data_IF_574798112585
#
_entry.id   IF_574798112585
#
_cell.length_a   1.000
_cell.length_b   1.000
_cell.length_c   1.000
_cell.angle_alpha   90.00
_cell.angle_beta   90.00
_cell.angle_gamma   90.00
#
_symmetry.space_group_name_H-M   'P 1'
#
loop_
_entity.id
_entity.type
_entity.pdbx_description
1 polymer ?
#
# COMPACT_ATOMS: atom_id res chain seq x y z
N UNK A 1 -10.19 -9.35 49.40
CA UNK A 1 -11.65 -8.92 48.93
C UNK A 1 -11.84 -8.53 49.97
N UNK A 2 -11.91 -9.58 51.30
CA UNK A 2 -12.80 -9.44 52.49
C UNK A 2 -12.33 -7.77 53.52
N UNK A 3 -10.87 -7.87 53.74
CA UNK A 3 -10.62 -6.65 54.24
C UNK A 3 -10.42 -5.32 53.85
N UNK A 4 -10.85 -5.44 52.91
CA UNK A 4 -10.87 -3.80 51.67
C UNK A 4 -12.64 -3.60 52.03
N UNK A 5 -13.42 -4.50 51.64
CA UNK A 5 -14.77 -4.40 51.69
C UNK A 5 -14.99 -3.90 53.45
N UNK A 6 -14.29 -4.39 54.72
CA UNK A 6 -14.68 -4.05 55.76
C UNK A 6 -14.29 -2.98 55.75
N UNK A 7 -13.29 -2.26 55.51
CA UNK A 7 -12.64 -0.48 55.68
C UNK A 7 -13.39 -0.24 55.09
N UNK A 8 -14.09 -0.02 53.54
CA UNK A 8 -15.12 0.61 53.20
C UNK A 8 -16.01 0.72 53.54
N UNK A 9 -16.80 -0.50 54.20
CA UNK A 9 -17.63 -0.36 54.94
C UNK A 9 -17.95 -0.03 56.56
N UNK A 10 -16.60 0.86 57.48
CA UNK A 10 -16.22 1.29 58.41
C UNK A 10 -16.06 2.63 57.88
N UNK A 11 -15.52 2.95 56.50
CA UNK A 11 -15.13 4.25 56.25
C UNK A 11 -16.80 4.86 55.99
N UNK A 12 -17.37 4.52 55.22
CA UNK A 12 -19.06 4.40 55.21
C UNK A 12 -19.89 5.07 56.28
N UNK A 13 -19.79 3.86 57.30
CA UNK A 13 -20.37 3.95 58.58
C UNK A 13 -19.71 5.46 59.35
N UNK A 14 -18.66 5.85 59.32
CA UNK A 14 -17.72 7.11 59.97
C UNK A 14 -18.51 8.21 59.18
N UNK A 15 -18.39 8.63 58.52
CA UNK A 15 -19.10 9.46 57.45
C UNK A 15 -20.07 9.78 57.88
N UNK A 16 -21.62 8.70 58.42
CA UNK A 16 -22.84 9.35 58.65
C UNK A 16 -22.71 10.01 59.81
N UNK A 17 -21.36 9.68 60.82
CA UNK A 17 -21.52 9.99 62.13
C UNK A 17 -20.47 11.30 62.23
N UNK A 18 -19.36 11.49 61.47
CA UNK A 18 -18.52 12.59 61.76
C UNK A 18 -18.74 13.20 60.30
N UNK A 19 -19.01 14.78 60.71
CA UNK A 19 -19.58 15.62 59.90
C UNK A 19 -17.79 15.88 58.90
N UNK A 20 -16.33 15.81 59.11
CA UNK A 20 -15.72 15.65 58.76
C UNK A 20 -15.12 14.45 57.52
N UNK A 21 -15.39 13.45 58.08
CA UNK A 21 -15.40 12.20 57.25
C UNK A 21 -16.07 12.06 56.32
N UNK A 22 -17.59 13.16 56.55
CA UNK A 22 -18.84 12.36 55.44
C UNK A 22 -18.28 13.62 54.57
N UNK A 23 -17.68 15.12 54.73
CA UNK A 23 -16.63 15.97 53.84
C UNK A 23 -16.00 15.06 53.09
N UNK A 24 -14.97 14.38 53.32
CA UNK A 24 -14.05 13.22 52.80
C UNK A 24 -14.41 12.43 51.88
N UNK A 25 -15.81 11.71 52.66
CA UNK A 25 -16.26 10.99 51.54
C UNK A 25 -16.80 11.31 50.21
N UNK A 26 -18.12 12.74 50.62
CA UNK A 26 -18.22 13.21 49.26
C UNK A 26 -17.62 13.34 48.44
N UNK A 27 -16.50 13.82 48.83
CA UNK A 27 -15.06 14.55 47.82
C UNK A 27 -14.37 13.28 47.14
N UNK A 28 -14.35 11.98 47.90
CA UNK A 28 -13.54 11.17 47.44
C UNK A 28 -14.89 10.08 46.54
N UNK A 29 -16.20 10.36 46.84
CA UNK A 29 -17.07 9.89 45.66
C UNK A 29 -17.31 11.23 44.25
N UNK A 30 -17.50 11.98 44.57
CA UNK A 30 -16.82 12.69 42.97
C UNK A 30 -15.59 12.71 42.77
N UNK A 31 -14.67 12.35 43.28
CA UNK A 31 -13.45 12.12 42.62
C UNK A 31 -13.53 10.10 41.64
N UNK A 32 -14.11 9.66 42.44
CA UNK A 32 -14.36 8.37 41.85
C UNK A 32 -15.45 8.32 40.35
N UNK A 33 -16.32 9.39 40.74
CA UNK A 33 -17.37 9.77 39.40
C UNK A 33 -16.74 10.45 38.18
N UNK A 34 -15.81 11.38 38.87
CA UNK A 34 -15.00 11.92 37.59
C UNK A 34 -13.85 10.89 36.49
N UNK A 35 -13.47 9.99 37.37
CA UNK A 35 -12.27 9.25 37.05
C UNK A 35 -12.75 7.91 36.20
N UNK A 36 -14.29 7.68 36.75
CA UNK A 36 -15.11 6.64 35.59
C UNK A 36 -15.59 7.32 34.81
N UNK A 37 -16.08 8.65 34.94
CA UNK A 37 -16.11 9.56 33.23
C UNK A 37 -15.12 9.57 32.40
N UNK A 38 -13.83 9.79 33.00
CA UNK A 38 -12.77 9.84 32.23
C UNK A 38 -12.47 8.25 31.50
N UNK A 39 -12.62 7.72 32.34
CA UNK A 39 -12.48 5.68 32.07
C UNK A 39 -13.14 5.97 30.61
N UNK A 40 -14.19 6.62 31.05
CA UNK A 40 -15.20 6.12 29.93
C UNK A 40 -15.25 6.95 28.48
N UNK A 41 -14.71 8.03 29.05
CA UNK A 41 -14.06 9.48 28.07
C UNK A 41 -12.89 8.32 27.18
N UNK A 42 -12.20 7.78 27.94
CA UNK A 42 -10.41 7.37 27.34
C UNK A 42 -10.96 6.10 26.28
N UNK A 43 -11.85 5.30 26.78
CA UNK A 43 -12.26 4.41 26.70
C UNK A 43 -13.11 4.38 25.14
N UNK A 44 -14.28 5.47 25.10
CA UNK A 44 -14.61 6.15 23.53
C UNK A 44 -13.60 6.72 22.79
N UNK A 45 -12.90 7.59 23.43
CA UNK A 45 -11.52 7.90 22.66
C UNK A 45 -10.61 6.87 22.01
N UNK A 46 -10.78 5.61 22.87
CA UNK A 46 -9.76 4.52 22.44
C UNK A 46 -10.95 3.81 21.32
N UNK A 47 -12.04 3.82 21.17
CA UNK A 47 -12.65 3.37 20.35
C UNK A 47 -12.79 4.10 19.12
N UNK A 48 -12.94 5.15 19.37
CA UNK A 48 -12.77 5.87 17.81
C UNK A 48 -11.66 5.98 17.52
N UNK A 49 -10.59 6.32 18.18
CA UNK A 49 -9.00 5.66 17.83
C UNK A 49 -9.29 4.30 17.24
N UNK A 50 -9.74 3.63 17.50
CA UNK A 50 -9.66 2.42 17.05
C UNK A 50 -10.36 2.10 15.97
N UNK A 51 -11.91 2.52 15.72
CA UNK A 51 -12.81 2.66 14.48
C UNK A 51 -12.01 3.68 13.17
N UNK A 52 -11.36 4.93 13.55
CA UNK A 52 -10.45 6.19 12.65
C UNK A 52 -9.44 5.79 12.18
N UNK A 53 -8.73 5.27 13.29
CA UNK A 53 -7.07 5.21 13.08
C UNK A 53 -7.25 3.24 12.62
N UNK A 54 -7.78 2.48 13.43
CA UNK A 54 -7.70 1.37 12.99
C UNK A 54 -8.10 0.66 11.72
N UNK A 55 -9.30 1.68 11.06
CA UNK A 55 -9.48 0.99 9.74
C UNK A 55 -8.74 1.75 8.79
N UNK A 56 -8.30 3.03 9.41
CA UNK A 56 -7.47 4.04 8.49
C UNK A 56 -6.15 3.50 7.67
N UNK A 57 -5.30 2.29 8.84
CA UNK A 57 -3.96 1.80 8.76
C UNK A 57 -3.48 0.91 7.37
N UNK A 58 -4.25 0.90 6.78
CA UNK A 58 -3.92 0.02 5.40
C UNK A 58 -4.11 0.80 3.96
N UNK A 59 -4.23 1.71 4.08
CA UNK A 59 -4.06 3.33 2.70
C UNK A 59 -2.75 3.60 2.72
N UNK A 60 -1.90 3.12 1.84
CA UNK A 60 -0.82 3.98 1.16
C UNK A 60 -1.42 5.37 0.52
N UNK A 61 -2.42 5.18 0.39
CA UNK A 61 -2.60 6.38 -0.59
C UNK A 61 -2.95 7.20 0.56
N UNK A 62 -1.74 8.43 0.86
CA UNK A 62 -1.48 9.85 1.77
C UNK A 62 -3.36 10.51 1.75
N UNK A 63 -4.02 9.97 2.82
CA UNK A 63 -5.23 11.13 3.20
C UNK A 63 -4.62 12.18 4.09
N UNK A 64 -2.87 12.67 2.61
CA UNK A 64 -2.84 14.11 3.58
C UNK A 64 -3.86 15.31 3.25
N UNK A 65 -4.59 16.00 4.77
CA UNK A 65 -5.19 17.12 4.54
C UNK A 65 -4.57 17.58 3.79
N UNK A 66 -5.51 18.44 2.82
CA UNK A 66 -4.87 19.33 1.77
C UNK A 66 -4.47 20.89 2.34
N UNK A 67 -3.24 20.46 1.98
CA UNK A 67 -2.22 21.53 2.98
C UNK A 67 -2.71 22.37 1.18
N UNK A 68 -3.16 23.84 2.06
CA UNK A 68 -3.15 24.67 1.39
C UNK A 68 -2.35 24.63 -0.24
N UNK A 69 -2.45 24.16 -0.81
CA UNK A 69 -1.78 23.98 -2.32
C UNK A 69 -2.74 25.01 -3.43
N UNK A 70 -1.99 25.88 -3.83
CA UNK A 70 -2.32 27.10 -5.05
C UNK A 70 -2.26 26.14 -5.95
N UNK A 71 -2.13 25.07 -6.29
CA UNK A 71 -2.29 24.06 -7.26
C UNK A 71 -4.22 24.60 -7.99
N UNK A 72 -4.66 24.73 -8.89
CA UNK A 72 -5.85 24.99 -9.93
C UNK A 72 -6.11 23.26 -10.16
N UNK A 73 -7.50 22.97 -10.30
CA UNK A 73 -8.05 21.65 -10.46
C UNK A 73 -7.37 20.91 -11.42
N UNK A 74 -6.66 21.50 -12.31
CA UNK A 74 -5.97 21.00 -13.40
C UNK A 74 -4.86 21.32 -13.99
N UNK A 75 -4.18 21.82 -12.43
CA UNK A 75 -2.87 21.71 -12.52
C UNK A 75 -1.83 21.02 -11.44
N UNK A 76 -2.74 20.04 -10.74
CA UNK A 76 -2.23 19.39 -9.35
C UNK A 76 -1.36 18.41 -10.18
N UNK A 77 -0.35 17.84 -9.49
CA UNK A 77 0.80 16.73 -10.06
C UNK A 77 -0.14 15.32 -10.41
N UNK A 78 -1.11 15.16 -9.37
CA UNK A 78 -1.70 14.15 -9.88
C UNK A 78 -2.48 14.35 -11.15
N UNK A 79 -3.00 15.20 -11.21
CA UNK A 79 -3.95 15.07 -12.27
C UNK A 79 -3.08 15.46 -13.93
N UNK A 80 -1.75 16.08 -13.67
CA UNK A 80 -0.82 15.84 -14.83
C UNK A 80 -0.30 14.21 -14.91
N UNK A 81 0.22 13.66 -14.01
CA UNK A 81 0.04 12.11 -13.97
C UNK A 81 -1.09 11.35 -14.66
N UNK A 82 -2.06 11.90 -14.43
CA UNK A 82 -3.39 10.90 -15.22
C UNK A 82 -3.56 11.44 -16.45
N UNK A 83 -3.11 12.91 -16.81
CA UNK A 83 -3.30 13.22 -18.31
C UNK A 83 -2.35 12.50 -19.48
N UNK A 84 -0.85 12.90 -18.46
CA UNK A 84 0.24 11.73 -19.19
C UNK A 84 0.28 10.43 -19.37
N UNK A 85 -0.11 9.69 -18.20
CA UNK A 85 -0.61 8.30 -18.47
C UNK A 85 -1.64 7.84 -19.92
N UNK A 86 -2.61 8.47 -19.63
CA UNK A 86 -3.43 8.59 -20.69
C UNK A 86 -2.87 9.03 -22.27
N UNK A 87 -2.04 9.50 -22.49
CA UNK A 87 -1.33 9.43 -23.19
C UNK A 87 -0.56 8.63 -23.71
N UNK A 88 0.43 8.07 -22.73
CA UNK A 88 1.11 6.94 -22.40
C UNK A 88 0.12 5.38 -23.20
N UNK A 89 -0.69 5.50 -22.44
CA UNK A 89 -1.91 4.21 -22.27
C UNK A 89 -1.82 3.95 -24.41
N UNK A 90 -2.39 5.59 -24.83
CA UNK A 90 -2.60 5.66 -26.29
C UNK A 90 -1.48 5.53 -27.55
N UNK A 91 -0.32 5.44 -26.43
CA UNK A 91 0.95 5.62 -27.72
C UNK A 91 0.91 4.28 -28.61
N UNK A 92 0.95 3.79 -29.39
CA UNK A 92 1.04 2.75 -30.54
C UNK A 92 1.98 1.47 -30.01
N UNK A 93 3.32 2.62 -29.39
CA UNK A 93 4.63 1.87 -29.06
C UNK A 93 4.21 0.80 -28.02
N UNK A 94 4.31 1.14 -27.05
CA UNK A 94 3.81 0.33 -25.76
C UNK A 94 2.55 -0.75 -25.80
N UNK A 95 1.61 -0.88 -27.25
CA UNK A 95 1.22 -2.38 -27.21
C UNK A 95 2.28 -2.90 -27.97
N UNK A 96 3.10 -2.72 -28.13
CA UNK A 96 4.58 -3.46 -27.95
C UNK A 96 4.40 -4.76 -27.32
N UNK A 97 4.83 -3.73 -26.10
CA UNK A 97 4.68 -4.68 -24.54
C UNK A 97 3.25 -4.78 -24.40
N UNK A 98 2.15 -4.95 -24.89
CA UNK A 98 1.45 -5.41 -24.91
C UNK A 98 0.68 -5.05 -23.08
N UNK A 99 0.99 -3.44 -23.11
CA UNK A 99 0.57 -3.08 -21.45
C UNK A 99 -0.87 -2.39 -22.18
N UNK A 100 -1.62 -3.04 -20.74
CA UNK A 100 -2.78 -2.51 -20.49
C UNK A 100 -3.17 -1.91 -19.07
N UNK A 101 -3.38 -0.72 -18.97
CA UNK A 101 -4.02 0.05 -17.62
C UNK A 101 -5.22 0.02 -17.50
N UNK A 102 -5.30 0.40 -16.16
CA UNK A 102 -7.03 0.11 -15.44
C UNK A 102 -6.32 0.95 -13.78
N UNK A 103 -7.65 2.06 -13.95
CA UNK A 103 -7.72 2.04 -12.40
C UNK A 103 -8.19 1.25 -11.54
N UNK A 104 -8.04 1.12 -10.90
CA UNK A 104 -9.10 0.34 -9.40
C UNK A 104 -9.46 1.25 -8.78
N UNK A 105 -8.61 2.12 -7.93
CA UNK A 105 -9.02 3.53 -7.27
C UNK A 105 -8.19 4.96 -7.57
N UNK A 106 -9.20 5.62 -7.40
CA UNK A 106 -8.80 7.03 -7.90
C UNK A 106 -8.97 8.17 -6.83
N UNK A 107 -8.73 8.83 -7.19
CA UNK A 107 -8.91 10.54 -5.38
C UNK A 107 -8.34 11.13 -6.13
N UNK A 108 -8.30 12.48 -5.65
CA UNK A 108 -7.77 13.98 -6.22
C UNK A 108 -6.21 14.12 -5.96
N UNK A 109 -6.10 13.37 -5.40
CA UNK A 109 -3.88 13.00 -5.14
C UNK A 109 -3.54 12.10 -4.87
N UNK A 110 -4.17 10.86 -5.46
CA UNK A 110 -3.57 9.59 -5.24
C UNK A 110 -4.59 8.50 -6.26
N UNK A 111 -4.01 7.26 -7.01
CA UNK A 111 -4.32 6.45 -7.64
C UNK A 111 -3.64 5.00 -7.29
N UNK A 112 -4.51 3.92 -7.80
CA UNK A 112 -4.26 3.00 -7.32
C UNK A 112 -4.05 2.25 -9.27
N UNK A 113 -3.35 1.91 -9.84
CA UNK A 113 -3.31 1.76 -11.36
C UNK A 113 -2.38 0.21 -11.36
N UNK A 114 -3.58 -0.22 -11.60
CA UNK A 114 -3.32 -1.89 -12.35
C UNK A 114 -2.53 -1.86 -13.68
N UNK A 115 -1.68 -2.39 -14.10
CA UNK A 115 -0.96 -2.61 -15.43
C UNK A 115 -0.61 -3.94 -15.67
N UNK A 116 -0.95 -4.95 -16.93
CA UNK A 116 -1.23 -5.98 -17.39
C UNK A 116 0.06 -5.88 -18.54
N UNK A 117 1.03 -6.71 -18.31
CA UNK A 117 1.77 -6.82 -19.66
C UNK A 117 1.66 -7.87 -19.85
N UNK A 118 1.70 -7.92 -21.06
CA UNK A 118 1.16 -9.33 -21.98
C UNK A 118 1.96 -8.92 -23.55
N UNK A 119 0.92 -10.19 -24.61
CA UNK A 119 1.22 -9.78 -26.15
C UNK A 119 -0.14 -10.89 -26.62
N UNK A 120 -0.16 -9.86 -27.59
CA UNK A 120 -1.54 -10.61 -28.52
C UNK A 120 -1.17 -12.08 -29.39
N UNK A 121 -1.08 -13.16 -29.22
CA UNK A 121 -1.21 -14.56 -30.22
C UNK A 121 -2.49 -14.84 -30.62
N UNK A 122 -2.24 -14.88 -32.06
CA UNK A 122 -3.61 -15.40 -32.32
C UNK A 122 -4.95 -14.52 -31.89
N UNK A 123 -4.79 -13.41 -32.20
CA UNK A 123 -5.80 -12.48 -32.10
C UNK A 123 -6.54 -12.36 -30.29
N UNK A 124 -5.43 -13.16 -29.23
CA UNK A 124 -6.21 -13.10 -27.90
C UNK A 124 -4.97 -12.73 -27.04
N UNK A 125 -5.53 -11.70 -25.96
CA UNK A 125 -4.22 -11.21 -25.28
C UNK A 125 -3.89 -12.23 -24.20
N UNK A 126 -2.50 -12.65 -23.98
CA UNK A 126 -2.07 -12.75 -23.17
C UNK A 126 -1.38 -12.42 -21.53
N UNK A 127 -1.88 -12.18 -20.92
CA UNK A 127 -1.55 -11.50 -19.64
C UNK A 127 -0.05 -12.62 -18.87
N UNK A 128 1.02 -11.71 -19.32
CA UNK A 128 2.06 -12.17 -18.43
C UNK A 128 2.71 -11.85 -17.14
N UNK A 129 2.57 -10.77 -16.90
CA UNK A 129 2.33 -9.91 -15.81
C UNK A 129 1.62 -9.36 -15.12
N UNK A 130 1.18 -9.30 -13.93
CA UNK A 130 0.13 -8.16 -13.34
C UNK A 130 0.99 -7.07 -12.38
N UNK A 131 0.77 -5.81 -12.39
CA UNK A 131 1.43 -4.73 -11.13
C UNK A 131 0.65 -3.87 -10.93
N UNK A 132 1.07 -3.65 -9.44
CA UNK A 132 -0.27 -2.72 -9.11
C UNK A 132 0.70 -1.51 -8.84
N UNK A 133 0.73 0.02 -9.42
CA UNK A 133 1.28 0.95 -9.03
C UNK A 133 0.41 1.80 -7.82
N UNK A 134 0.91 2.29 -7.10
CA UNK A 134 0.28 3.27 -5.87
C UNK A 134 0.90 4.35 -6.34
N UNK A 135 -0.38 5.53 -6.80
CA UNK A 135 0.65 6.31 -6.95
C UNK A 135 0.10 8.09 -5.88
N UNK A 136 0.94 8.86 -5.11
CA UNK A 136 0.50 9.44 -4.60
C UNK A 136 1.39 11.03 -4.94
N UNK A 137 0.51 12.29 -5.09
CA UNK A 137 0.40 13.52 -5.62
C UNK A 137 1.06 12.96 -7.17
N UNK A 138 0.98 12.62 -8.06
CA UNK A 138 1.19 12.11 -9.19
C UNK A 138 2.59 11.55 -9.30
N UNK A 139 3.70 11.21 -8.36
CA UNK A 139 4.66 9.70 -7.98
C UNK A 139 4.19 8.50 -7.94
N UNK A 140 4.74 7.83 -8.45
CA UNK A 140 4.91 6.27 -7.86
C UNK A 140 5.64 6.00 -6.93
N UNK A 141 5.02 5.40 -5.46
CA UNK A 141 5.80 5.17 -3.95
C UNK A 141 5.90 3.65 -4.39
N UNK A 142 4.81 2.89 -4.53
CA UNK A 142 5.20 1.99 -4.42
C UNK A 142 4.49 0.79 -5.91
N UNK A 143 5.09 -0.24 -5.93
CA UNK A 143 4.84 -1.51 -6.71
C UNK A 143 4.66 -2.70 -6.42
N UNK A 144 3.52 -3.71 -6.89
CA UNK A 144 4.04 -4.69 -6.13
C UNK A 144 2.89 -5.64 -7.54
N UNK A 145 3.75 -6.89 -7.23
CA UNK A 145 3.34 -7.69 -8.48
C UNK A 145 3.24 -9.31 -8.30
N UNK A 146 2.17 -9.69 -9.00
CA UNK A 146 1.43 -10.90 -8.93
C UNK A 146 1.17 -11.86 -9.98
N UNK A 147 0.80 -13.04 -10.13
CA UNK A 147 0.17 -13.76 -10.97
C UNK A 147 -0.36 -13.47 -11.90
N UNK A 148 -0.23 -13.51 -13.15
CA UNK A 148 -1.84 -13.29 -14.37
C UNK A 148 -3.19 -13.81 -13.67
N UNK A 149 -3.26 -14.87 -13.05
CA UNK A 149 -4.29 -15.69 -12.82
C UNK A 149 -4.64 -15.17 -11.41
N UNK A 150 -3.69 -14.81 -10.38
CA UNK A 150 -4.33 -13.80 -9.12
C UNK A 150 -5.23 -12.59 -9.26
N UNK A 151 -5.89 -13.01 -8.49
CA UNK A 151 -6.82 -11.27 -8.33
C UNK A 151 -6.43 -10.37 -6.88
N UNK A 152 -6.11 -9.28 -7.52
CA UNK A 152 -6.17 -8.62 -5.91
C UNK A 152 -6.88 -8.55 -5.34
N UNK A 153 -7.11 -8.50 -3.95
CA UNK A 153 -7.23 -8.65 -2.67
C UNK A 153 -8.18 -7.13 -2.28
N UNK A 154 -9.18 -7.12 -1.72
CA UNK A 154 -9.79 -6.47 -0.98
C UNK A 154 -9.89 -6.21 0.49
N UNK A 155 -9.82 -4.96 1.42
CA UNK A 155 -9.61 -5.29 2.79
C UNK A 155 -10.76 -5.75 3.48
N UNK A 156 -11.98 -5.49 2.44
CA UNK A 156 -13.16 -5.53 3.05
C UNK A 156 -14.19 -6.15 1.53
N UNK A 157 -15.18 -7.54 2.40
CA UNK A 157 -16.35 -8.10 1.51
C UNK A 157 -17.40 -6.87 0.96
N UNK A 158 -17.41 -6.29 -0.20
CA UNK A 158 -18.04 -5.14 -0.78
C UNK A 158 -17.15 -4.01 -0.86
N UNK A 159 -16.06 -3.88 -0.51
CA UNK A 159 -15.09 -2.41 -0.37
C UNK A 159 -14.56 -2.41 -1.95
N UNK A 160 -14.53 -1.66 -2.29
CA UNK A 160 -13.87 -1.03 -3.73
C UNK A 160 -12.45 -0.97 -3.19
N UNK A 161 -12.01 -0.87 -2.40
CA UNK A 161 -10.67 -0.89 -1.56
C UNK A 161 -9.38 -1.66 -1.59
N UNK A 162 -8.62 -1.77 -2.47
CA UNK A 162 -7.36 -2.59 -2.92
C UNK A 162 -6.60 -2.73 -0.79
N UNK A 163 -5.97 -4.09 -0.92
CA UNK A 163 -5.17 -4.41 -0.16
C UNK A 163 -4.26 -4.73 -0.59
N UNK A 164 -3.15 -3.50 -0.62
CA UNK A 164 -2.20 -3.19 -1.03
C UNK A 164 -0.98 -4.32 -0.29
N UNK A 165 -1.15 -4.41 1.08
CA UNK A 165 -0.52 -5.18 1.83
C UNK A 165 -0.50 -7.06 1.69
N UNK A 166 -1.74 -7.07 0.84
CA UNK A 166 -1.62 -8.62 0.36
C UNK A 166 -0.99 -9.12 -0.57
N UNK A 167 0.63 -9.67 0.00
CA UNK A 167 1.58 -10.00 -1.48
C UNK A 167 1.11 -11.31 -2.14
N UNK A 168 1.35 -11.54 -3.11
CA UNK A 168 0.78 -12.90 -4.33
C UNK A 168 1.30 -14.10 -3.32
N UNK A 169 0.27 -14.99 -3.80
CA UNK A 169 0.71 -16.40 -3.26
C UNK A 169 2.05 -17.09 -3.45
N UNK A 170 3.00 -16.39 -4.55
CA UNK A 170 3.92 -17.62 -5.26
C UNK A 170 5.24 -16.05 -5.23
N UNK A 171 5.63 -17.01 -4.33
CA UNK A 171 7.03 -16.25 -3.80
C UNK A 171 8.23 -15.71 -4.95
N UNK A 172 8.05 -15.77 -5.84
CA UNK A 172 8.50 -15.55 -7.32
C UNK A 172 7.80 -14.42 -7.30
N UNK A 173 6.92 -14.08 -6.88
CA UNK A 173 6.88 -12.23 -7.85
C UNK A 173 6.25 -11.57 -6.49
N UNK A 174 6.74 -12.04 -5.40
CA UNK A 174 6.83 -11.54 -4.10
C UNK A 174 7.85 -10.72 -4.22
N UNK A 175 9.42 -11.61 -4.26
CA UNK A 175 10.71 -11.21 -4.66
C UNK A 175 10.58 -10.19 -5.90
N UNK A 176 9.82 -10.75 -7.07
CA UNK A 176 9.85 -9.35 -8.21
C UNK A 176 9.42 -7.91 -7.37
N UNK A 177 8.23 -8.32 -6.32
CA UNK A 177 8.04 -6.57 -5.66
C UNK A 177 9.10 -6.72 -5.70
N UNK A 178 9.58 -6.58 -4.79
CA UNK A 178 10.74 -6.37 -3.43
C UNK A 178 12.00 -5.78 -4.78
N UNK A 179 12.07 -6.35 -5.77
CA UNK A 179 13.29 -5.85 -6.96
C UNK A 179 12.37 -4.81 -7.37
N UNK A 180 11.45 -4.57 -8.41
CA UNK A 180 10.68 -3.56 -8.69
C UNK A 180 10.41 -2.21 -7.85
N UNK A 181 10.63 -2.39 -6.44
CA UNK A 181 10.48 -1.44 -5.65
C UNK A 181 12.34 -0.97 -5.65
N UNK A 182 12.61 -1.54 -5.21
CA UNK A 182 13.98 -1.46 -5.29
C UNK A 182 14.82 -0.31 -6.30
N UNK A 183 14.39 -0.39 -7.47
CA UNK A 183 14.52 -0.33 -8.64
C UNK A 183 14.04 1.25 -9.03
N UNK A 184 12.38 0.98 -8.57
CA UNK A 184 11.61 2.21 -8.17
C UNK A 184 12.53 3.24 -7.83
N UNK A 185 13.09 3.07 -6.69
CA UNK A 185 13.87 3.73 -5.59
C UNK A 185 14.77 4.49 -6.31
N UNK A 186 15.52 3.62 -6.44
CA UNK A 186 17.34 3.32 -6.91
C UNK A 186 17.41 3.98 -8.46
N UNK A 187 16.78 3.80 -9.19
CA UNK A 187 16.61 4.27 -10.74
C UNK A 187 15.87 4.63 -11.34
N UNK A 188 14.60 4.88 -10.78
CA UNK A 188 13.45 5.43 -11.41
C UNK A 188 12.91 7.04 -11.03
N UNK A 189 13.00 6.59 -9.75
CA UNK A 189 12.74 8.02 -8.75
C UNK A 189 13.91 9.19 -8.97
N UNK A 190 14.93 9.35 -9.20
CA UNK A 190 15.61 9.73 -9.39
C UNK A 190 15.74 10.98 -10.48
N UNK A 191 15.02 10.69 -11.62
CA UNK A 191 14.83 10.65 -13.15
C UNK A 191 13.70 10.80 -13.70
N UNK A 192 12.96 10.23 -12.65
CA UNK A 192 10.99 10.35 -13.22
C UNK A 192 10.73 11.96 -13.37
N UNK A 193 10.18 12.40 -14.46
CA UNK A 193 8.95 13.30 -14.74
C UNK A 193 7.85 13.57 -15.06
N UNK A 194 7.07 13.45 -14.51
CA UNK A 194 5.88 13.11 -14.52
C UNK A 194 4.95 14.00 -15.67
N UNK A 195 5.76 15.09 -16.12
CA UNK A 195 5.28 15.77 -17.21
C UNK A 195 5.55 15.39 -18.76
N UNK A 196 6.25 14.39 -18.38
CA UNK A 196 7.03 13.81 -19.95
C UNK A 196 6.40 12.18 -19.89
N UNK A 197 5.60 12.28 -21.10
CA UNK A 197 5.01 11.08 -21.66
C UNK A 197 6.13 10.05 -21.89
N UNK A 198 6.73 10.42 -22.55
CA UNK A 198 8.00 9.62 -23.25
C UNK A 198 9.21 8.78 -21.84
N UNK A 199 8.93 9.75 -20.60
CA UNK A 199 10.13 9.03 -19.21
C UNK A 199 8.61 8.27 -18.68
N UNK A 200 7.36 8.71 -18.31
CA UNK A 200 6.59 7.43 -17.96
C UNK A 200 6.35 6.19 -18.64
N UNK A 201 6.38 6.47 -20.13
CA UNK A 201 6.55 5.03 -21.25
C UNK A 201 7.99 4.25 -20.85
N UNK A 202 9.28 5.11 -20.65
CA UNK A 202 10.02 4.42 -20.39
C UNK A 202 10.26 3.65 -19.08
N UNK A 203 9.87 4.18 -18.41
CA UNK A 203 9.67 3.81 -16.63
C UNK A 203 8.58 2.04 -17.09
N UNK A 204 7.40 2.15 -17.77
CA UNK A 204 6.98 1.06 -17.86
C UNK A 204 7.08 0.31 -18.32
N UNK A 205 7.97 0.51 -19.19
CA UNK A 205 8.90 -0.29 -20.41
C UNK A 205 10.04 -1.43 -19.45
N UNK A 206 10.48 -0.49 -18.63
CA UNK A 206 11.48 -1.14 -17.58
C UNK A 206 10.60 -2.06 -16.97
N UNK A 207 9.42 -1.73 -16.55
CA UNK A 207 8.77 -3.06 -15.59
C UNK A 207 8.27 -3.83 -16.66
N UNK A 208 7.99 -3.67 -17.62
CA UNK A 208 7.21 -4.67 -18.99
C UNK A 208 8.74 -5.99 -18.61
N UNK A 209 9.82 -5.23 -18.76
CA UNK A 209 10.88 -6.96 -18.38
C UNK A 209 10.92 -7.42 -17.78
N UNK A 210 10.29 -7.62 -16.48
CA UNK A 210 10.16 -8.37 -15.76
C UNK A 210 9.40 -9.69 -16.14
N UNK A 211 8.31 -9.20 -17.02
CA UNK A 211 7.28 -10.80 -17.83
C UNK A 211 7.81 -11.43 -18.57
N UNK A 212 9.07 -10.99 -19.22
CA UNK A 212 10.41 -11.46 -19.90
C UNK A 212 11.39 -12.66 -19.24
N UNK A 213 11.82 -12.45 -17.48
CA UNK A 213 12.88 -13.09 -16.88
C UNK A 213 12.73 -14.50 -16.85
N UNK A 214 11.54 -14.74 -17.05
CA UNK A 214 11.25 -16.33 -16.65
C UNK A 214 11.80 -17.08 -18.08
N UNK A 215 12.13 -16.39 -19.19
CA UNK A 215 12.55 -16.97 -20.39
C UNK A 215 14.35 -17.06 -20.90
N UNK A 216 14.79 -15.69 -19.82
CA UNK A 216 15.86 -15.57 -19.91
C UNK A 216 17.11 -17.27 -19.60
N UNK A 217 17.90 -17.28 -19.73
CA UNK A 217 18.95 -18.23 -19.57
C UNK A 217 19.68 -17.68 -18.09
N UNK A 218 19.71 -18.29 -16.77
CA UNK A 218 20.70 -17.73 -16.13
C UNK A 218 22.55 -17.73 -16.82
N UNK A 219 23.41 -16.74 -16.32
CA UNK A 219 24.35 -16.22 -16.99
C UNK A 219 25.63 -17.09 -16.35
N UNK A 220 25.25 -17.71 -15.19
CA UNK A 220 26.49 -18.71 -15.03
C UNK A 220 25.72 -20.61 -14.91
N UNK A 221 24.80 -21.06 -14.61
CA UNK A 221 24.44 -22.35 -15.18
C UNK A 221 23.50 -22.11 -16.69
N UNK A 222 23.32 -21.66 -17.32
CA UNK A 222 22.71 -21.32 -18.80
C UNK A 222 21.98 -22.16 -18.51
N UNK A 223 20.72 -22.69 -17.35
CA UNK A 223 19.33 -23.06 -17.39
C UNK A 223 18.23 -21.98 -17.20
N UNK A 224 17.28 -21.84 -17.86
CA UNK A 224 15.95 -21.34 -18.59
C UNK A 224 15.75 -20.70 -16.44
N UNK A 225 15.33 -19.61 -16.41
CA UNK A 225 15.27 -19.20 -15.13
C UNK A 225 14.21 -19.83 -14.48
N UNK A 226 12.88 -20.09 -15.34
CA UNK A 226 11.67 -20.86 -14.99
C UNK A 226 12.02 -22.24 -14.35
N UNK A 227 12.73 -22.83 -14.93
CA UNK A 227 13.09 -24.01 -14.50
C UNK A 227 13.05 -24.22 -12.80
N UNK A 228 14.05 -23.43 -12.44
CA UNK A 228 14.77 -23.10 -11.06
C UNK A 228 14.19 -21.90 -10.09
N UNK A 229 13.03 -21.70 -9.87
CA UNK A 229 12.75 -20.63 -9.62
C UNK A 229 13.17 -20.23 -7.83
N UNK A 230 13.44 -19.67 -7.75
CA UNK A 230 13.24 -17.75 -7.72
C UNK A 230 14.25 -17.12 -8.86
N UNK A 231 13.94 -16.67 -10.00
CA UNK A 231 14.48 -15.63 -11.14
C UNK A 231 14.90 -14.33 -10.73
N UNK A 232 15.72 -14.01 -9.51
CA UNK A 232 16.01 -12.74 -9.15
C UNK A 232 17.05 -11.75 -8.61
N UNK A 233 17.97 -12.31 -9.23
CA UNK A 233 19.27 -11.21 -9.70
C UNK A 233 19.51 -10.77 -10.99
N UNK A 234 18.68 -9.57 -11.39
CA UNK A 234 18.82 -9.12 -12.60
C UNK A 234 19.09 -7.92 -12.58
N UNK A 235 19.79 -6.85 -13.43
CA UNK A 235 19.82 -5.78 -13.55
C UNK A 235 18.48 -5.51 -14.73
N UNK A 236 17.63 -4.66 -14.41
CA UNK A 236 16.74 -4.01 -15.41
C UNK A 236 17.50 -3.47 -16.97
N UNK A 237 18.38 -2.75 -16.20
CA UNK A 237 18.87 -2.13 -17.84
C UNK A 237 19.69 -3.27 -18.33
N UNK A 238 20.21 -4.49 -18.26
CA UNK A 238 20.78 -5.68 -18.87
C UNK A 238 19.88 -6.67 -18.29
N UNK A 239 18.93 -7.48 -18.93
CA UNK A 239 17.89 -8.72 -18.40
C UNK A 239 18.91 -9.96 -18.89
N UNK A 240 20.51 -9.58 -19.57
CA UNK A 240 21.44 -10.53 -20.14
C UNK A 240 22.01 -10.95 -19.02
N UNK A 241 22.04 -10.33 -17.40
CA UNK A 241 22.64 -11.00 -16.71
C UNK A 241 22.06 -11.48 -15.29
N UNK A 242 20.84 -11.48 -16.20
CA UNK A 242 19.81 -12.59 -14.68
C UNK A 242 20.52 -13.96 -14.11
N UNK A 243 20.66 -14.16 -12.85
CA UNK A 243 21.16 -15.15 -12.54
C UNK A 243 20.23 -15.83 -11.56
N UNK A 244 20.29 -17.11 -11.02
CA UNK A 244 19.88 -17.71 -10.02
C UNK A 244 20.02 -17.10 -8.74
N UNK A 245 19.22 -17.31 -7.70
CA UNK A 245 19.85 -17.15 -6.72
C UNK A 245 20.84 -18.27 -5.88
N UNK A 246 21.10 -19.60 -6.33
CA UNK A 246 22.24 -19.94 -6.19
C UNK A 246 23.30 -20.48 -7.08
N UNK A 247 23.12 -19.18 -7.73
CA UNK A 247 24.52 -19.08 -8.86
C UNK A 247 25.02 -17.78 -8.96
N UNK A 248 24.96 -17.07 -7.67
CA UNK A 248 25.71 -16.06 -7.08
C UNK A 248 26.91 -16.46 -6.16
#
# INVERSE_FOLDING_TARGET
MTVQMERLSRFLHDGQIDPHTNELYDKALEASTWMETNNQLLQMYAEFLRTVVGNRRRSIMTDRPISYSNYGLSSSPQNIFEQTLTVVLKDPNIKKIGLVGRYLEKSTLSALVEFKFGQVIDKQYVCLLKMLMVVNSGLPEFVQMIAPHEEWSYLDIGSAQVDIHKESRYLVYRKMSVQANIHLMQTIMPCIDIRNAHTLSYVLNLFAKFSGVFDIKCRVCKRIMKDYLPPLMFDLRCPKNALHESCR
#
